data_IF_736135815215
#
_entry.id   IF_736135815215
#
_cell.length_a   1.000
_cell.length_b   1.000
_cell.length_c   1.000
_cell.angle_alpha   90.00
_cell.angle_beta   90.00
_cell.angle_gamma   90.00
#
_symmetry.space_group_name_H-M   'P 1'
#
loop_
_entity.id
_entity.type
_entity.pdbx_description
1 polymer ?
#
# COMPACT_ATOMS: atom_id res chain seq x y z
N UNK A 1 -8.14 15.58 25.57
CA UNK A 1 -9.09 16.73 24.71
C UNK A 1 -9.63 15.49 23.50
N UNK A 2 -10.64 15.17 23.31
CA UNK A 2 -11.10 14.53 21.47
C UNK A 2 -11.38 16.03 20.91
N UNK A 3 -10.33 16.12 20.25
CA UNK A 3 -10.25 17.10 19.35
C UNK A 3 -11.91 17.13 18.27
N UNK A 4 -12.21 18.30 17.68
CA UNK A 4 -12.64 17.78 16.81
C UNK A 4 -12.31 18.07 15.36
N UNK A 5 -12.42 17.02 14.48
CA UNK A 5 -11.53 17.23 13.07
C UNK A 5 -12.09 17.66 12.03
N UNK A 6 -11.00 18.54 11.20
CA UNK A 6 -12.00 19.07 9.60
C UNK A 6 -11.30 18.08 8.92
N UNK A 7 -11.62 18.08 7.92
CA UNK A 7 -11.32 17.77 6.61
C UNK A 7 -9.95 18.44 5.59
N UNK A 8 -10.63 19.84 6.20
CA UNK A 8 -9.35 21.51 5.68
C UNK A 8 -7.83 21.05 6.50
N UNK A 9 -8.51 20.18 7.31
CA UNK A 9 -7.36 19.88 8.36
C UNK A 9 -5.93 18.91 8.02
N UNK A 10 -7.16 17.79 7.69
CA UNK A 10 -6.35 16.62 6.99
C UNK A 10 -5.63 17.26 5.88
N UNK A 11 -6.38 17.83 4.57
CA UNK A 11 -5.79 17.87 3.76
C UNK A 11 -4.48 19.39 3.77
N UNK A 12 -4.62 19.97 4.73
CA UNK A 12 -3.06 20.98 5.00
C UNK A 12 -2.05 19.87 5.36
N UNK A 13 -2.42 18.95 6.34
CA UNK A 13 -1.60 17.77 6.72
C UNK A 13 -0.93 17.12 5.41
N UNK A 14 -1.88 16.95 4.74
CA UNK A 14 -1.51 16.10 3.23
C UNK A 14 -0.10 17.34 2.31
N UNK A 15 -0.63 18.04 2.14
CA UNK A 15 0.35 19.03 1.58
C UNK A 15 1.26 19.30 2.12
N UNK A 16 1.01 19.39 3.49
CA UNK A 16 2.81 19.87 4.99
C UNK A 16 3.74 18.84 4.01
N UNK A 17 3.18 17.13 4.17
CA UNK A 17 4.27 16.36 3.90
C UNK A 17 4.37 16.25 2.38
N UNK A 18 3.58 16.66 1.40
CA UNK A 18 3.87 16.80 -0.13
C UNK A 18 5.00 17.50 -0.39
N UNK A 19 5.14 18.87 0.76
CA UNK A 19 5.65 20.30 0.61
C UNK A 19 7.44 19.55 1.11
N UNK A 20 7.43 19.39 2.11
CA UNK A 20 8.50 18.76 2.50
C UNK A 20 9.05 17.46 1.95
N UNK A 21 8.44 16.95 1.17
CA UNK A 21 8.84 15.40 0.34
C UNK A 21 8.49 14.42 1.16
N UNK A 22 8.23 14.33 2.38
CA UNK A 22 7.91 13.34 2.93
C UNK A 22 7.09 12.23 3.09
N UNK A 23 7.19 11.08 1.67
CA UNK A 23 6.24 9.72 1.17
C UNK A 23 6.01 9.01 2.67
N UNK A 24 7.37 8.41 3.54
CA UNK A 24 6.99 7.77 4.62
C UNK A 24 5.88 8.44 5.62
N UNK A 25 6.11 9.50 5.67
CA UNK A 25 4.74 10.10 6.60
C UNK A 25 3.79 10.63 6.26
N UNK A 26 3.07 10.69 4.99
CA UNK A 26 2.12 10.81 4.13
C UNK A 26 1.33 9.18 4.48
N UNK A 27 2.30 8.68 4.16
CA UNK A 27 2.07 7.16 3.88
C UNK A 27 1.48 6.30 5.27
N UNK A 28 1.88 6.65 6.23
CA UNK A 28 1.94 6.45 7.95
C UNK A 28 0.36 7.13 7.89
N UNK A 29 0.81 8.03 8.00
CA UNK A 29 -1.20 8.95 8.22
C UNK A 29 -2.27 8.30 7.42
N UNK A 30 -2.10 8.16 6.26
CA UNK A 30 -2.74 7.66 5.08
C UNK A 30 -3.25 5.87 6.05
N UNK A 31 -2.14 5.00 5.90
CA UNK A 31 -2.73 4.03 6.50
C UNK A 31 -3.02 3.86 7.89
N UNK A 32 -3.06 4.91 8.87
CA UNK A 32 -3.74 5.19 10.14
C UNK A 32 -5.13 5.40 10.05
N UNK A 33 -5.28 6.44 9.07
CA UNK A 33 -6.92 6.95 8.53
C UNK A 33 -7.29 5.68 7.73
N UNK A 34 -6.81 4.81 7.10
CA UNK A 34 -6.99 3.57 7.23
C UNK A 34 -7.95 2.87 7.69
N UNK A 35 -7.51 2.81 9.23
CA UNK A 35 -7.81 2.49 10.57
C UNK A 35 -7.09 1.39 10.51
N UNK A 36 -5.82 0.98 9.96
CA UNK A 36 -4.90 -0.42 9.82
C UNK A 36 -4.32 -0.19 11.63
N UNK A 37 -4.16 -1.20 11.91
CA UNK A 37 -3.26 -0.87 13.40
C UNK A 37 -1.90 -0.99 13.26
N UNK A 38 -1.13 -0.15 14.21
CA UNK A 38 0.11 0.34 14.43
C UNK A 38 1.07 -0.88 13.87
N UNK A 39 1.15 -1.95 13.99
CA UNK A 39 2.18 -3.24 13.77
C UNK A 39 2.20 -2.74 12.50
N UNK A 40 0.98 -3.21 11.92
CA UNK A 40 0.76 -3.45 10.24
C UNK A 40 1.17 -2.15 9.76
N UNK A 41 1.07 -1.56 9.78
CA UNK A 41 1.69 0.43 9.42
C UNK A 41 2.86 0.24 9.39
N UNK A 42 3.44 -0.14 11.05
CA UNK A 42 5.22 -0.20 11.18
C UNK A 42 5.59 -1.35 10.10
N UNK A 43 4.71 -2.53 9.36
CA UNK A 43 6.03 -4.00 9.15
C UNK A 43 5.64 -2.90 7.63
N UNK A 44 4.28 -2.22 7.16
CA UNK A 44 4.41 -1.90 5.77
C UNK A 44 5.34 -0.54 5.49
N UNK A 45 5.72 0.29 7.06
CA UNK A 45 6.42 1.37 6.18
C UNK A 45 8.37 0.74 6.14
N UNK A 46 8.57 0.13 6.83
CA UNK A 46 9.99 -1.31 6.89
C UNK A 46 9.69 -1.52 5.74
N UNK A 47 8.92 -2.34 5.16
CA UNK A 47 9.31 -2.84 3.66
C UNK A 47 9.43 -1.61 3.13
N UNK A 48 9.00 -0.57 2.40
CA UNK A 48 8.89 0.39 1.93
C UNK A 48 10.16 1.23 1.94
N UNK A 49 10.42 1.76 2.98
CA UNK A 49 11.93 2.42 3.82
C UNK A 49 12.97 2.15 4.51
N UNK A 50 12.52 1.01 5.46
CA UNK A 50 13.83 0.45 5.95
C UNK A 50 13.74 1.31 7.22
N UNK A 51 12.72 1.51 7.77
CA UNK A 51 12.71 2.25 8.42
C UNK A 51 10.74 2.45 9.16
N UNK A 52 10.57 2.35 10.63
CA UNK A 52 9.31 3.16 11.13
C UNK A 52 9.37 4.42 12.15
N UNK A 53 10.05 5.29 11.61
CA UNK A 53 10.44 6.48 12.19
C UNK A 53 9.40 7.86 11.91
N UNK A 54 8.80 7.17 10.74
CA UNK A 54 8.05 8.08 9.82
C UNK A 54 6.42 8.32 11.01
N UNK A 55 5.90 6.72 11.18
CA UNK A 55 5.02 6.61 12.11
C UNK A 55 4.80 7.29 13.41
N UNK A 56 5.37 7.35 13.93
CA UNK A 56 5.50 8.07 15.55
C UNK A 56 5.65 9.67 15.19
N UNK A 57 5.99 10.03 14.21
CA UNK A 57 5.89 11.84 13.79
C UNK A 57 4.05 11.82 13.27
N UNK A 58 4.18 10.90 12.00
CA UNK A 58 2.29 10.69 11.77
C UNK A 58 1.41 11.04 12.91
N UNK A 59 1.47 10.02 14.21
CA UNK A 59 0.55 9.61 14.76
C UNK A 59 0.41 11.07 15.54
N UNK A 60 1.84 11.57 16.09
CA UNK A 60 1.85 13.31 16.65
C UNK A 60 1.00 14.15 15.62
N UNK A 61 1.20 14.16 14.72
CA UNK A 61 0.92 15.51 13.44
C UNK A 61 -0.69 15.34 13.72
N UNK A 62 -1.17 13.70 13.72
CA UNK A 62 -2.44 13.61 13.49
C UNK A 62 -3.24 14.08 15.01
N UNK A 63 -2.64 13.91 15.98
CA UNK A 63 -2.91 14.11 17.37
C UNK A 63 -3.33 15.51 17.32
N UNK A 64 -2.60 16.63 16.35
CA UNK A 64 -2.09 17.89 16.97
C UNK A 64 -3.07 18.17 16.27
N UNK A 65 -4.01 17.92 15.20
CA UNK A 65 -5.01 18.07 14.37
C UNK A 65 -6.10 17.85 15.18
N UNK A 66 -5.94 17.34 16.21
CA UNK A 66 -7.31 16.56 17.47
C UNK A 66 -7.93 15.24 16.95
N UNK A 67 -7.05 14.61 16.48
CA UNK A 67 -7.45 13.07 16.21
C UNK A 67 -6.90 11.82 17.53
N UNK A 68 -8.22 11.27 18.41
CA UNK A 68 -7.67 10.48 18.71
C UNK A 68 -7.49 9.38 18.39
N UNK A 69 -6.32 8.76 17.96
CA UNK A 69 -6.48 7.41 17.44
C UNK A 69 -6.65 6.01 17.95
N UNK A 70 -7.41 6.33 19.77
CA UNK A 70 -7.28 5.05 20.75
C UNK A 70 -9.45 5.25 20.29
N UNK A 71 -9.66 6.39 19.71
CA UNK A 71 -11.02 5.91 19.43
C UNK A 71 -11.32 5.52 18.34
N UNK A 72 -11.93 4.25 17.92
CA UNK A 72 -12.40 3.47 16.68
C UNK A 72 -13.42 4.45 16.21
N UNK A 73 -14.64 3.30 14.66
CA UNK A 73 -13.91 3.19 13.99
C UNK A 73 -14.96 4.28 12.69
N UNK A 74 -15.54 5.32 13.21
CA UNK A 74 -16.58 5.95 12.71
C UNK A 74 -16.33 7.67 13.17
N UNK A 75 -15.20 8.65 12.87
CA UNK A 75 -15.05 9.33 13.03
C UNK A 75 -15.14 10.35 11.68
N UNK A 76 -16.65 11.21 11.40
CA UNK A 76 -16.83 12.13 10.58
C UNK A 76 -16.04 13.07 10.91
N UNK A 77 -15.87 14.04 9.79
CA UNK A 77 -14.91 15.05 9.63
C UNK A 77 -16.47 16.61 10.22
N UNK A 78 -16.20 17.56 10.77
CA UNK A 78 -16.90 18.71 11.65
C UNK A 78 -17.42 19.54 10.02
N UNK A 79 -16.97 19.57 9.45
CA UNK A 79 -16.99 21.22 8.69
C UNK A 79 -17.83 20.17 6.94
N UNK A 80 -17.64 18.69 6.92
CA UNK A 80 -18.11 18.38 6.04
C UNK A 80 -18.99 17.04 5.97
N UNK A 81 -19.03 16.69 7.09
CA UNK A 81 -19.38 15.32 8.11
C UNK A 81 -19.18 14.39 6.86
N UNK A 82 -17.93 13.88 6.48
CA UNK A 82 -17.45 12.54 5.15
C UNK A 82 -16.54 12.06 6.41
N UNK A 83 -16.86 11.13 6.10
CA UNK A 83 -15.61 9.70 6.63
C UNK A 83 -14.17 10.26 6.64
N UNK A 84 -13.88 10.31 7.91
CA UNK A 84 -12.29 10.37 7.88
C UNK A 84 -11.50 9.94 6.80
N UNK A 85 -11.47 8.69 6.48
CA UNK A 85 -10.52 8.02 6.08
C UNK A 85 -10.82 8.32 4.15
N UNK A 86 -12.25 9.33 4.20
CA UNK A 86 -12.44 9.97 3.29
C UNK A 86 -11.81 10.90 2.49
N UNK A 87 -11.53 11.95 3.88
CA UNK A 87 -11.06 12.89 3.69
C UNK A 87 -9.60 12.80 3.56
N UNK A 88 -8.91 11.89 3.75
CA UNK A 88 -7.26 11.49 3.62
C UNK A 88 -7.31 10.81 2.63
N UNK A 89 -8.00 9.68 1.88
CA UNK A 89 -7.83 9.33 0.69
C UNK A 89 -7.73 10.15 -0.81
N UNK A 90 -8.76 11.10 -0.43
CA UNK A 90 -8.55 12.51 -1.55
C UNK A 90 -7.14 12.94 -1.79
N UNK A 91 -6.58 13.80 -1.01
CA UNK A 91 -5.49 14.28 -1.05
C UNK A 91 -4.52 13.51 -0.93
N UNK A 92 -4.35 12.29 -0.35
CA UNK A 92 -3.48 11.69 -0.51
C UNK A 92 -2.87 10.84 -1.65
N UNK A 93 -4.19 10.29 -2.74
CA UNK A 93 -4.48 9.62 -4.37
C UNK A 93 -4.00 11.18 -5.01
N UNK A 94 -3.98 12.48 -5.13
CA UNK A 94 -3.89 13.39 -5.28
C UNK A 94 -2.26 13.64 -5.88
N UNK A 95 -1.74 14.04 -4.39
CA UNK A 95 -0.58 14.25 -4.16
C UNK A 95 0.47 13.54 -4.15
N UNK A 96 0.32 12.23 -3.61
CA UNK A 96 1.34 11.34 -3.73
C UNK A 96 1.89 10.10 -4.85
N UNK A 97 1.10 9.92 -5.32
CA UNK A 97 1.14 8.75 -6.62
C UNK A 97 2.47 9.23 -7.26
N UNK A 98 2.40 10.62 -7.83
CA UNK A 98 3.46 11.33 -8.69
C UNK A 98 5.40 10.72 -7.59
N UNK A 99 5.25 11.04 -6.49
CA UNK A 99 6.28 10.41 -5.43
C UNK A 99 6.56 9.36 -5.40
N UNK A 100 5.46 8.41 -5.61
CA UNK A 100 6.06 7.03 -5.42
C UNK A 100 6.44 6.59 -6.67
N UNK A 101 5.90 7.15 -7.62
CA UNK A 101 5.71 6.75 -9.38
C UNK A 101 7.69 6.88 -9.42
N UNK A 102 8.39 8.69 -8.60
CA UNK A 102 9.63 8.69 -8.66
C UNK A 102 10.30 7.74 -7.79
N UNK A 103 10.03 7.45 -6.59
CA UNK A 103 10.91 6.73 -6.12
C UNK A 103 10.77 4.92 -6.36
N UNK A 104 9.91 4.77 -7.15
CA UNK A 104 9.56 3.07 -7.89
C UNK A 104 10.95 3.32 -8.84
N UNK A 105 11.28 4.34 -9.74
CA UNK A 105 12.00 4.36 -10.95
C UNK A 105 13.76 4.29 -10.16
N UNK A 106 13.90 5.07 -8.91
CA UNK A 106 15.07 4.41 -7.94
C UNK A 106 15.31 2.98 -7.57
N UNK A 107 14.06 2.09 -7.62
CA UNK A 107 14.25 0.67 -7.05
C UNK A 107 14.86 -0.30 -8.19
N UNK A 108 15.80 -1.15 -6.99
CA UNK A 108 16.55 -2.26 -7.88
C UNK A 108 15.22 -3.39 -8.22
N UNK A 109 15.44 -4.27 -8.83
CA UNK A 109 14.74 -5.51 -9.58
C UNK A 109 14.62 -6.42 -8.65
N UNK A 110 12.90 -6.54 -8.36
CA UNK A 110 12.81 -8.17 -7.32
C UNK A 110 13.10 -9.17 -7.80
N UNK A 111 13.27 -9.98 -6.70
CA UNK A 111 13.70 -11.03 -6.91
C UNK A 111 12.63 -12.06 -8.23
N UNK A 112 13.33 -12.75 -8.51
CA UNK A 112 12.63 -13.55 -9.99
C UNK A 112 11.26 -14.33 -9.61
N UNK A 113 11.03 -14.83 -7.93
CA UNK A 113 9.60 -15.05 -7.90
C UNK A 113 8.87 -13.86 -7.40
N UNK A 114 9.04 -13.12 -6.92
CA UNK A 114 8.32 -11.62 -6.60
C UNK A 114 7.82 -11.06 -8.11
N UNK A 115 8.82 -11.13 -8.78
CA UNK A 115 8.96 -10.60 -10.24
C UNK A 115 7.75 -11.51 -10.96
N UNK A 116 7.81 -12.88 -11.01
CA UNK A 116 6.73 -13.55 -11.14
C UNK A 116 5.13 -13.36 -10.65
N UNK A 117 5.35 -13.19 -8.83
CA UNK A 117 3.74 -12.67 -8.39
C UNK A 117 3.70 -11.53 -9.41
N UNK A 118 4.39 -10.56 -9.16
CA UNK A 118 4.25 -8.86 -10.07
C UNK A 118 3.44 -9.20 -11.35
N UNK A 119 3.86 -9.92 -12.31
CA UNK A 119 3.30 -10.56 -13.33
C UNK A 119 2.09 -10.97 -13.00
N UNK A 120 1.79 -11.68 -12.71
CA UNK A 120 0.07 -12.64 -12.09
C UNK A 120 -0.84 -11.14 -11.48
N UNK A 121 -0.37 -10.29 -10.75
CA UNK A 121 -0.93 -9.03 -10.45
C UNK A 121 -1.12 -8.38 -11.51
N UNK A 122 -0.36 -7.50 -12.54
CA UNK A 122 -0.22 -6.71 -12.89
C UNK A 122 -0.50 -7.37 -14.82
N UNK A 123 -0.27 -8.25 -15.23
CA UNK A 123 -0.82 -8.56 -16.27
C UNK A 123 -1.35 -9.54 -16.73
N UNK A 124 -1.52 -10.36 -15.70
CA UNK A 124 -2.78 -11.47 -16.01
C UNK A 124 -4.48 -10.27 -14.74
N UNK A 125 -4.07 -9.04 -14.47
CA UNK A 125 -5.04 -8.37 -13.91
C UNK A 125 -5.76 -8.81 -12.59
N UNK A 126 -5.02 -9.76 -11.76
CA UNK A 126 -5.60 -10.50 -10.71
C UNK A 126 -5.21 -8.99 -9.92
N UNK A 127 -4.71 -8.02 -9.86
CA UNK A 127 -4.38 -7.09 -8.55
C UNK A 127 -5.09 -6.14 -10.09
N UNK A 128 -6.73 -5.58 -8.03
CA UNK A 128 -7.58 -4.39 -8.90
C UNK A 128 -7.80 -3.16 -7.67
N UNK A 129 -7.91 -1.86 -8.27
CA UNK A 129 -7.59 -0.92 -6.74
C UNK A 129 -8.46 -0.95 -6.23
N UNK A 130 -8.09 -1.04 -4.48
CA UNK A 130 -9.35 -1.52 -3.85
C UNK A 130 -9.66 -2.51 -3.09
N UNK A 131 -9.26 -3.77 -4.06
CA UNK A 131 -9.46 -4.83 -3.67
C UNK A 131 -8.57 -5.55 -2.95
N UNK A 132 -8.91 -6.65 -2.37
CA UNK A 132 -8.12 -7.63 -2.10
C UNK A 132 -8.42 -9.06 -2.49
N UNK A 133 -6.83 -10.36 -2.28
CA UNK A 133 -6.60 -11.32 -2.63
C UNK A 133 -6.77 -12.40 -1.57
N UNK A 134 -6.92 -13.33 -1.50
CA UNK A 134 -7.11 -14.69 -0.50
C UNK A 134 -5.23 -14.92 -1.04
N UNK A 135 -4.50 -14.86 -0.27
CA UNK A 135 -2.63 -15.62 -0.45
C UNK A 135 -2.83 -17.15 -0.64
N UNK A 136 -3.75 -17.83 -0.18
CA UNK A 136 -3.82 -19.04 -1.10
C UNK A 136 -4.27 -19.40 -2.75
N UNK A 137 -5.06 -18.59 -2.53
CA UNK A 137 -5.52 -18.55 -3.99
C UNK A 137 -4.65 -18.20 -5.00
N UNK A 138 -3.73 -16.97 -4.88
CA UNK A 138 -2.66 -16.21 -4.83
C UNK A 138 -1.65 -17.34 -5.48
N UNK A 139 -0.99 -17.93 -4.58
CA UNK A 139 -0.14 -19.19 -4.65
C UNK A 139 -0.93 -20.26 -5.21
N UNK A 140 -1.97 -20.39 -5.43
CA UNK A 140 -2.61 -21.83 -6.36
C UNK A 140 -2.23 -21.36 -7.91
N UNK A 141 -2.70 -19.75 -7.89
CA UNK A 141 -2.40 -19.08 -9.45
C UNK A 141 -0.84 -19.39 -9.80
N UNK A 142 0.13 -19.08 -8.95
CA UNK A 142 1.59 -19.11 -8.94
C UNK A 142 1.56 -20.55 -9.92
N UNK A 143 1.62 -21.71 -8.71
CA UNK A 143 1.58 -22.95 -9.16
C UNK A 143 0.96 -23.41 -10.49
N UNK A 144 -0.08 -22.88 -10.58
CA UNK A 144 -0.76 -23.63 -12.06
C UNK A 144 -0.28 -22.94 -13.34
N UNK A 145 0.57 -21.53 -13.09
CA UNK A 145 1.02 -20.73 -14.28
C UNK A 145 2.41 -21.38 -14.57
N UNK A 146 3.30 -21.25 -13.29
CA UNK A 146 4.66 -21.71 -12.97
C UNK A 146 5.24 -23.25 -13.05
N UNK A 147 4.25 -24.28 -12.34
CA UNK A 147 4.80 -25.15 -12.10
C UNK A 147 5.33 -25.56 -10.60
N UNK A 148 5.19 -24.19 -9.84
CA UNK A 148 6.48 -24.01 -9.03
C UNK A 148 5.61 -23.67 -7.47
N UNK A 149 5.74 -24.92 -6.43
CA UNK A 149 4.82 -24.59 -4.87
C UNK A 149 6.09 -24.01 -4.65
N UNK A 150 5.13 -22.88 -3.33
CA UNK A 150 5.46 -21.95 -2.73
C UNK A 150 5.07 -22.23 -1.43
N UNK A 151 5.57 -22.81 -0.29
CA UNK A 151 5.01 -23.23 0.95
C UNK A 151 4.96 -21.62 1.48
N UNK A 152 4.04 -21.48 2.78
CA UNK A 152 3.40 -20.35 3.08
C UNK A 152 4.19 -19.30 3.35
N UNK A 153 5.85 -19.75 3.70
CA UNK A 153 6.70 -18.43 4.41
C UNK A 153 7.56 -18.06 3.10
N UNK A 154 7.58 -18.64 1.69
CA UNK A 154 8.45 -18.11 0.92
C UNK A 154 7.30 -17.31 0.55
N UNK A 155 5.99 -17.75 -0.02
CA UNK A 155 5.08 -16.73 -0.30
C UNK A 155 4.63 -15.68 0.34
N UNK A 156 4.83 -15.33 1.61
CA UNK A 156 5.02 -14.55 2.65
C UNK A 156 5.93 -13.63 2.20
N UNK A 157 7.20 -14.08 2.10
CA UNK A 157 8.20 -13.03 1.59
C UNK A 157 8.31 -12.45 0.42
N UNK A 158 7.87 -13.01 -0.44
CA UNK A 158 7.39 -12.76 -1.77
C UNK A 158 6.25 -11.35 -1.70
N UNK A 159 5.44 -11.86 -0.90
CA UNK A 159 3.96 -10.68 -0.91
C UNK A 159 5.01 -9.41 0.30
N UNK A 160 6.25 -9.93 1.12
CA UNK A 160 6.55 -8.59 1.83
C UNK A 160 7.90 -8.04 1.33
N UNK A 161 8.22 -8.64 -0.29
CA UNK A 161 9.00 -8.00 -1.18
C UNK A 161 8.00 -7.01 -2.09
N UNK A 162 7.04 -7.49 -2.64
CA UNK A 162 6.27 -6.64 -2.95
C UNK A 162 5.15 -5.81 -2.46
N UNK A 163 5.23 -5.43 -1.03
CA UNK A 163 4.78 -3.92 -0.74
C UNK A 163 6.01 -2.60 -0.40
N UNK A 164 7.18 -3.43 -0.41
CA UNK A 164 8.09 -2.68 -1.04
C UNK A 164 7.91 -1.78 -2.23
N UNK A 165 7.22 -2.64 -3.27
CA UNK A 165 7.20 -1.95 -4.71
C UNK A 165 5.73 -1.47 -5.13
N UNK A 166 5.32 -0.93 -3.70
CA UNK A 166 4.08 -0.33 -3.44
C UNK A 166 2.68 -0.86 -4.33
N UNK A 167 3.10 -2.15 -5.08
CA UNK A 167 1.96 -3.04 -5.71
C UNK A 167 0.74 -3.99 -4.63
N UNK A 168 1.36 -4.20 -3.13
CA UNK A 168 0.58 -4.53 -2.37
C UNK A 168 0.49 -3.43 -1.59
N UNK A 169 -0.40 -3.27 -0.92
CA UNK A 169 -0.61 -1.77 0.12
C UNK A 169 -0.68 -2.24 1.43
N UNK A 170 -0.72 -3.10 1.74
CA UNK A 170 -0.45 -3.87 3.04
C UNK A 170 -0.77 -5.85 3.03
N UNK A 171 -0.67 -6.62 3.81
CA UNK A 171 -1.01 -7.80 3.93
C UNK A 171 -1.65 -8.23 5.13
N UNK A 172 -2.84 -8.82 5.62
CA UNK A 172 -3.33 -9.04 6.63
C UNK A 172 -2.97 -10.56 7.50
N UNK A 173 -2.03 -11.23 6.77
CA UNK A 173 -0.82 -12.20 6.54
C UNK A 173 -2.13 -13.66 5.97
N UNK A 174 -3.29 -13.02 5.87
CA UNK A 174 -4.36 -14.19 5.25
C UNK A 174 -4.28 -13.46 3.30
N UNK A 175 -4.52 -12.31 3.16
CA UNK A 175 -5.21 -11.26 2.70
C UNK A 175 -3.60 -10.23 1.71
N UNK A 176 -3.77 -9.88 0.61
CA UNK A 176 -2.94 -8.89 0.10
C UNK A 176 -3.98 -7.68 -0.27
N UNK A 177 -3.44 -6.94 -0.11
CA UNK A 177 -4.68 -5.63 -0.51
C UNK A 177 -3.87 -4.48 -1.15
N UNK A 178 -4.57 -3.89 -1.85
CA UNK A 178 -4.08 -3.41 -3.45
C UNK A 178 -4.56 -1.71 -3.00
N UNK A 179 -3.51 -0.92 -3.25
CA UNK A 179 -3.48 0.50 -3.00
C UNK A 179 -4.71 0.81 -4.61
N UNK A 180 -5.75 2.09 -3.71
CA UNK A 180 -6.55 2.34 -4.96
C UNK A 180 -6.07 3.66 -6.10
N UNK A 181 -4.70 3.73 -5.70
CA UNK A 181 -3.53 4.36 -6.84
C UNK A 181 -3.08 3.36 -7.82
N UNK A 182 -3.41 2.34 -7.17
CA UNK A 182 -2.39 1.07 -8.00
C UNK A 182 -2.09 0.98 -9.72
N UNK A 183 -3.42 1.89 -10.09
CA UNK A 183 -3.51 2.16 -11.65
C UNK A 183 -2.45 3.23 -11.95
N UNK A 184 -1.96 4.64 -11.62
CA UNK A 184 -1.50 4.84 -11.89
C UNK A 184 0.21 5.18 -11.23
N UNK A 185 0.31 4.01 -10.53
CA UNK A 185 2.00 3.18 -10.87
C UNK A 185 2.45 1.91 -11.57
N UNK A 186 1.20 1.58 -11.97
CA UNK A 186 1.08 0.39 -12.70
C UNK A 186 2.15 0.54 -14.02
N UNK A 187 2.08 1.65 -14.58
CA UNK A 187 3.18 1.99 -15.78
C UNK A 187 4.22 1.83 -15.88
N UNK A 188 5.09 2.17 -14.32
CA UNK A 188 6.29 2.13 -13.91
C UNK A 188 6.55 0.81 -13.08
N UNK A 189 5.52 0.20 -12.87
CA UNK A 189 6.07 -1.36 -12.34
C UNK A 189 6.09 -2.31 -13.43
N UNK A 190 6.00 -1.95 -14.89
CA UNK A 190 6.28 -3.07 -15.86
C UNK A 190 7.17 -3.33 -15.79
N UNK A 191 8.19 -2.40 -16.10
CA UNK A 191 9.54 -2.59 -16.01
C UNK A 191 10.28 -3.50 -14.91
N UNK A 192 9.62 -3.89 -14.31
CA UNK A 192 9.95 -5.07 -12.72
C UNK A 192 9.35 -6.05 -12.98
N UNK A 193 8.39 -6.58 -14.10
CA UNK A 193 7.44 -7.74 -14.06
C UNK A 193 8.53 -8.46 -15.03
N UNK A 194 8.11 -10.03 -14.38
CA UNK A 194 9.02 -11.00 -15.13
C UNK A 194 8.18 -11.16 -16.84
N UNK A 195 9.15 -11.71 -17.50
CA UNK A 195 8.65 -11.55 -18.85
C UNK A 195 8.41 -13.38 -18.97
N UNK A 196 7.13 -13.62 -19.25
CA UNK A 196 6.60 -14.76 -19.12
C UNK A 196 6.10 -15.15 -20.65
N UNK A 197 6.42 -16.20 -21.11
CA UNK A 197 6.33 -17.01 -22.46
C UNK A 197 5.45 -18.12 -21.82
N UNK A 198 3.93 -18.43 -22.24
CA UNK A 198 2.99 -19.58 -21.79
C UNK A 198 3.78 -20.16 -23.54
N UNK A 199 3.58 -21.82 -23.02
CA UNK A 199 3.69 -22.94 -24.06
C UNK A 199 2.45 -23.52 -23.85
N UNK A 200 2.10 -24.55 -25.15
CA UNK A 200 1.33 -25.32 -24.53
C UNK A 200 1.82 -26.62 -25.71
N UNK A 201 1.96 -27.36 -24.75
CA UNK A 201 1.96 -28.97 -25.41
C UNK A 201 1.00 -29.69 -25.73
N UNK A 202 0.85 -30.65 -26.69
CA UNK A 202 -0.32 -30.98 -27.08
C UNK A 202 0.19 -32.62 -26.21
N UNK A 203 -0.94 -33.19 -25.85
CA UNK A 203 -0.80 -34.52 -24.72
C UNK A 203 -0.37 -35.54 -25.17
#
# INVERSE_FOLDING_TARGET
MSGVVKAVDVERLFKGYRDEGDLAKAEAAYLLLRRLNRSLVADTLYARYGSVRALDTAMRDLESIGLDLSKGLYIKTEDTNEDLYAAAERPFLDLFPPLIAEALKGRGRPSLNASKLLYLLLERGLAKPGFSHENSRLREYYKILYGEDLDEQAFRSLVKELEAYWVVEFTDGYRCFYPQYLGSITPYLRSHVAKVKVCVEPP
#
